data_IF_118568335272
#
_entry.id   IF_118568335272
#
_cell.length_a   1.000
_cell.length_b   1.000
_cell.length_c   1.000
_cell.angle_alpha   90.00
_cell.angle_beta   90.00
_cell.angle_gamma   90.00
#
_symmetry.space_group_name_H-M   'P 1'
#
loop_
_entity.id
_entity.type
_entity.pdbx_description
1 polymer ?
#
# COMPACT_ATOMS: atom_id res chain seq x y z
N UNK A 1 -41.70 10.29 51.42
CA UNK A 1 -41.43 8.74 51.26
C UNK A 1 -41.10 8.49 50.03
N UNK A 2 -39.88 8.25 49.47
CA UNK A 2 -39.12 7.86 48.16
C UNK A 2 -39.17 9.01 47.21
N UNK A 3 -37.87 9.61 47.48
CA UNK A 3 -36.54 8.66 46.91
C UNK A 3 -36.45 8.31 45.25
N UNK A 4 -35.13 9.03 44.65
CA UNK A 4 -34.57 8.46 43.13
C UNK A 4 -35.15 9.53 42.54
N UNK A 5 -34.27 10.73 42.93
CA UNK A 5 -32.43 10.81 42.25
C UNK A 5 -32.28 10.32 41.32
N UNK A 6 -31.40 11.30 39.72
CA UNK A 6 -30.93 11.17 38.82
C UNK A 6 -30.13 10.44 38.33
N UNK A 7 -30.89 10.13 37.29
CA UNK A 7 -29.74 9.33 36.14
C UNK A 7 -29.59 10.15 35.34
N UNK A 8 -28.77 10.51 35.23
CA UNK A 8 -27.75 11.32 33.82
C UNK A 8 -27.34 9.78 33.28
N UNK A 9 -28.02 9.74 32.36
CA UNK A 9 -27.31 8.54 31.58
C UNK A 9 -26.18 9.19 30.67
N UNK A 10 -25.42 8.62 31.42
CA UNK A 10 -23.65 8.59 30.46
C UNK A 10 -23.41 8.19 30.05
N UNK A 11 -23.97 8.62 28.47
CA UNK A 11 -23.64 8.23 27.32
C UNK A 11 -22.39 8.74 27.14
N UNK A 12 -21.51 7.99 27.32
CA UNK A 12 -20.13 7.60 27.22
C UNK A 12 -19.48 8.29 26.00
N UNK A 13 -19.37 9.56 25.81
CA UNK A 13 -18.30 10.31 24.63
C UNK A 13 -17.07 9.57 24.97
N UNK A 14 -17.21 8.39 24.33
CA UNK A 14 -16.04 7.78 23.33
C UNK A 14 -15.84 8.73 22.79
N UNK A 15 -15.52 9.96 22.66
CA UNK A 15 -14.26 10.76 21.76
C UNK A 15 -13.01 10.12 21.72
N UNK A 16 -13.20 8.94 21.16
CA UNK A 16 -11.70 8.53 20.36
C UNK A 16 -11.24 9.61 20.05
N UNK A 17 -10.18 10.52 20.49
CA UNK A 17 -9.34 11.30 19.78
C UNK A 17 -8.12 10.30 19.58
N UNK A 18 -9.18 10.65 18.06
CA UNK A 18 -7.87 9.92 16.91
C UNK A 18 -6.99 11.34 16.99
N UNK A 19 -5.78 11.38 17.87
CA UNK A 19 -4.83 11.96 17.37
C UNK A 19 -4.71 11.33 15.98
N UNK A 20 -5.61 12.05 15.02
CA UNK A 20 -4.91 11.81 13.46
C UNK A 20 -3.88 12.65 13.54
N UNK A 21 -2.77 12.29 14.03
CA UNK A 21 -1.37 12.92 13.46
C UNK A 21 -1.59 13.31 12.09
N UNK A 22 -1.51 14.09 11.44
CA UNK A 22 -1.94 14.62 10.08
C UNK A 22 -0.39 13.74 9.22
N UNK A 23 -0.23 12.66 9.10
CA UNK A 23 1.26 12.51 8.36
C UNK A 23 0.93 13.13 6.82
N UNK A 24 2.20 14.25 6.83
CA UNK A 24 2.50 14.58 5.79
C UNK A 24 3.50 13.71 5.14
N UNK A 25 3.78 14.03 3.64
CA UNK A 25 4.28 13.28 2.59
C UNK A 25 5.90 14.00 1.86
N UNK A 26 6.80 13.42 1.91
CA UNK A 26 7.93 13.86 1.10
C UNK A 26 8.23 13.32 -0.30
N UNK A 27 7.83 14.22 -0.94
CA UNK A 27 7.85 13.57 -2.41
C UNK A 27 8.78 13.84 -4.03
N UNK A 28 9.02 12.62 -4.15
CA UNK A 28 10.04 12.43 -5.15
C UNK A 28 9.53 12.17 -6.60
N UNK A 29 9.79 13.22 -7.40
CA UNK A 29 8.53 13.26 -8.28
C UNK A 29 9.64 12.71 -9.72
N UNK A 30 8.99 12.18 -10.66
CA UNK A 30 8.81 11.99 -12.06
C UNK A 30 10.55 10.63 -11.71
N UNK A 31 10.07 9.86 -10.34
CA UNK A 31 10.62 8.47 -10.22
C UNK A 31 9.37 7.68 -9.79
N UNK A 32 9.73 6.25 -10.08
CA UNK A 32 9.23 5.17 -9.45
C UNK A 32 10.69 4.09 -9.74
N UNK A 33 9.78 3.01 -8.39
CA UNK A 33 10.40 2.10 -8.00
C UNK A 33 10.07 1.21 -8.34
N UNK A 34 10.77 -0.01 -9.37
CA UNK A 34 10.08 -1.18 -10.25
C UNK A 34 10.37 -2.15 -9.18
N UNK A 35 9.48 -2.54 -8.96
CA UNK A 35 9.28 -3.99 -7.88
C UNK A 35 9.84 -5.10 -8.41
N UNK A 36 10.64 -6.09 -7.95
CA UNK A 36 11.17 -7.42 -8.55
C UNK A 36 10.28 -8.35 -8.09
N UNK A 37 9.63 -8.90 -9.11
CA UNK A 37 8.87 -10.39 -8.67
C UNK A 37 10.11 -11.79 -8.70
N UNK A 38 10.03 -12.44 -8.20
CA UNK A 38 10.58 -13.85 -7.85
C UNK A 38 10.22 -14.78 -8.74
N UNK A 39 9.37 -15.41 -8.66
CA UNK A 39 9.01 -16.33 -9.23
C UNK A 39 7.27 -15.94 -10.13
N UNK A 40 7.47 -15.90 -11.07
CA UNK A 40 6.42 -15.51 -12.81
C UNK A 40 5.68 -16.95 -12.75
N UNK A 41 4.24 -17.27 -11.88
CA UNK A 41 4.13 -18.62 -13.07
C UNK A 41 2.99 -18.21 -14.05
N UNK A 42 2.78 -19.22 -14.86
CA UNK A 42 1.74 -18.81 -16.10
C UNK A 42 0.88 -19.60 -15.49
N UNK A 43 -0.81 -19.56 -15.55
CA UNK A 43 -1.88 -20.68 -15.56
C UNK A 43 -2.74 -20.59 -14.10
N UNK A 44 -2.12 -19.76 -13.67
CA UNK A 44 -3.24 -18.90 -12.20
C UNK A 44 -4.61 -18.58 -13.27
N UNK A 45 -5.32 -18.62 -12.55
CA UNK A 45 -7.13 -18.47 -13.37
C UNK A 45 -7.60 -17.13 -12.79
N UNK A 46 -7.16 -16.71 -11.53
CA UNK A 46 -7.61 -15.55 -10.76
C UNK A 46 -6.96 -15.11 -9.90
N UNK A 47 -7.16 -14.01 -9.10
CA UNK A 47 -6.17 -13.47 -7.96
C UNK A 47 -6.33 -14.16 -6.97
N UNK A 48 -7.10 -14.79 -6.56
CA UNK A 48 -7.23 -15.82 -5.15
C UNK A 48 -5.92 -17.08 -5.26
N UNK A 49 -5.90 -17.75 -6.55
CA UNK A 49 -5.35 -18.83 -6.75
C UNK A 49 -3.70 -18.05 -6.77
N UNK A 50 -3.52 -17.06 -7.33
CA UNK A 50 -2.37 -16.11 -6.62
C UNK A 50 -1.83 -15.99 -5.32
N UNK A 51 -2.85 -15.38 -4.67
CA UNK A 51 -2.65 -14.97 -3.17
C UNK A 51 -2.34 -16.23 -2.53
N UNK A 52 -3.29 -17.58 -2.72
CA UNK A 52 -2.84 -18.84 -2.73
C UNK A 52 -1.75 -19.33 -2.26
N UNK A 53 -0.99 -19.25 -3.52
CA UNK A 53 0.27 -19.54 -3.86
C UNK A 53 1.30 -18.70 -2.85
N UNK A 54 0.87 -17.28 -3.15
CA UNK A 54 1.78 -16.38 -1.62
C UNK A 54 1.43 -16.68 -0.84
N UNK A 55 0.67 -16.76 0.06
CA UNK A 55 0.17 -17.46 1.19
C UNK A 55 0.99 -18.88 1.63
N UNK A 56 1.50 -19.63 0.47
CA UNK A 56 1.91 -21.24 0.99
C UNK A 56 3.97 -20.91 0.68
N UNK A 57 4.49 -19.53 0.47
CA UNK A 57 5.38 -18.92 0.13
C UNK A 57 5.42 -18.34 1.41
N UNK A 58 6.67 -19.18 1.86
CA UNK A 58 7.03 -18.05 3.41
C UNK A 58 7.71 -16.70 3.00
N UNK A 59 8.17 -16.81 1.43
CA UNK A 59 9.37 -15.29 1.48
C UNK A 59 7.89 -14.70 0.44
N UNK A 60 6.50 -14.88 0.07
CA UNK A 60 5.87 -13.90 -0.35
C UNK A 60 5.36 -13.31 0.55
N UNK A 61 4.90 -11.78 0.38
CA UNK A 61 4.33 -10.74 1.22
C UNK A 61 2.88 -10.31 0.67
N UNK A 62 2.83 -10.14 -0.92
CA UNK A 62 1.94 -10.29 -1.54
C UNK A 62 2.29 -10.81 -3.38
N UNK A 63 1.21 -10.45 -3.67
CA UNK A 63 0.74 -11.13 -5.46
C UNK A 63 0.27 -10.13 -5.91
N UNK A 64 0.58 -10.26 -7.22
CA UNK A 64 -0.57 -9.65 -8.19
C UNK A 64 -0.51 -10.69 -9.55
N UNK A 65 -1.86 -11.06 -9.86
CA UNK A 65 -2.35 -11.25 -11.21
C UNK A 65 -2.37 -10.21 -12.01
N UNK A 66 -1.76 -10.43 -13.38
CA UNK A 66 -1.86 -9.63 -14.23
C UNK A 66 -2.47 -10.82 -15.65
N UNK A 67 -3.38 -9.81 -15.85
CA UNK A 67 -4.43 -10.83 -17.30
C UNK A 67 -3.81 -10.51 -18.43
N UNK A 68 -3.54 -11.36 -19.42
CA UNK A 68 -2.72 -11.20 -20.11
C UNK A 68 -1.37 -11.29 -20.85
N UNK A 69 -0.73 -11.57 -22.04
CA UNK A 69 -1.51 -12.54 -22.53
C UNK A 69 -1.45 -14.26 -22.45
N UNK A 70 -1.13 -14.26 -21.10
CA UNK A 70 -1.21 -15.36 -20.33
C UNK A 70 -1.26 -15.31 -19.19
N UNK A 71 -2.30 -15.63 -18.11
CA UNK A 71 -2.34 -14.95 -17.17
C UNK A 71 -1.26 -15.36 -15.94
N UNK A 72 -0.65 -14.05 -15.64
CA UNK A 72 0.40 -14.38 -14.92
C UNK A 72 0.77 -13.66 -13.48
N UNK A 73 1.01 -14.70 -12.62
CA UNK A 73 1.09 -14.31 -11.25
C UNK A 73 2.62 -14.11 -10.71
N UNK A 74 2.60 -12.94 -10.14
CA UNK A 74 3.74 -12.26 -9.22
C UNK A 74 3.89 -12.27 -8.16
N UNK A 75 4.79 -12.68 -7.42
CA UNK A 75 5.33 -12.93 -6.34
C UNK A 75 6.11 -12.03 -5.73
N UNK A 76 5.32 -11.33 -4.70
CA UNK A 76 6.95 -10.37 -4.19
C UNK A 76 6.74 -10.65 -2.55
N UNK A 77 8.33 -10.31 -2.46
CA UNK A 77 9.05 -10.24 -1.07
C UNK A 77 8.83 -8.58 -0.66
N UNK A 78 8.89 -8.56 1.11
CA UNK A 78 9.17 -7.51 1.62
C UNK A 78 10.21 -6.52 0.89
N UNK A 79 10.18 -5.05 1.52
CA UNK A 79 9.00 -4.86 2.25
C UNK A 79 7.73 -4.13 1.37
N UNK A 80 7.42 -5.04 -0.14
CA UNK A 80 5.88 -4.44 -0.37
C UNK A 80 4.98 -5.24 0.22
N UNK A 81 4.42 -4.02 0.96
CA UNK A 81 2.76 -5.05 0.85
C UNK A 81 1.62 -4.58 0.74
N UNK A 82 1.38 -3.82 -0.44
CA UNK A 82 -0.18 -3.37 -0.82
C UNK A 82 0.85 -3.08 -2.33
N UNK A 83 -0.33 -3.99 -3.43
CA UNK A 83 -0.76 -3.01 -4.71
C UNK A 83 -2.05 -3.46 -5.14
N UNK A 84 -1.36 -2.07 -6.18
CA UNK A 84 -3.22 -1.78 -7.09
C UNK A 84 -2.79 -1.55 -8.19
N UNK A 85 -3.99 -1.81 -8.71
CA UNK A 85 -4.29 -1.74 -10.57
C UNK A 85 -5.02 -0.44 -10.53
N UNK A 86 -4.96 0.46 -11.54
CA UNK A 86 -6.03 1.40 -12.04
C UNK A 86 -5.90 2.77 -10.90
N UNK A 87 -5.01 2.52 -10.18
CA UNK A 87 -5.59 3.66 -8.86
C UNK A 87 -4.35 4.94 -9.41
N UNK A 88 -5.06 5.94 -8.87
CA UNK A 88 -4.22 7.29 -9.06
C UNK A 88 -3.24 7.52 -7.83
N UNK A 89 -2.36 8.70 -7.77
CA UNK A 89 -1.81 9.50 -7.01
C UNK A 89 -2.49 9.85 -5.58
N UNK A 90 -3.56 10.19 -5.68
CA UNK A 90 -4.40 10.85 -4.70
C UNK A 90 -4.75 9.42 -3.69
N UNK A 91 -5.65 8.55 -4.89
CA UNK A 91 -6.19 7.24 -3.93
C UNK A 91 -4.63 6.43 -3.72
N UNK A 92 -3.37 6.40 -3.84
CA UNK A 92 -2.77 5.80 -3.48
C UNK A 92 -2.41 6.24 -2.03
N UNK A 93 -1.98 7.42 -1.76
CA UNK A 93 -2.01 8.39 -1.10
C UNK A 93 -2.55 7.93 0.47
N UNK A 94 -4.13 7.98 0.40
CA UNK A 94 -5.15 7.70 0.85
C UNK A 94 -5.10 6.29 1.55
N UNK A 95 -4.60 5.57 0.36
CA UNK A 95 -4.48 3.94 1.10
C UNK A 95 -3.15 3.92 1.91
N UNK A 96 -2.12 4.56 1.60
CA UNK A 96 -0.99 4.18 2.10
C UNK A 96 -1.23 5.59 3.58
N UNK A 97 -1.77 6.46 3.53
CA UNK A 97 -2.49 6.79 4.87
C UNK A 97 -3.17 6.34 5.94
N UNK A 98 -4.04 5.78 5.31
CA UNK A 98 -5.04 4.38 6.14
C UNK A 98 -4.48 3.71 6.65
N UNK A 99 -3.10 2.98 6.23
CA UNK A 99 -2.42 1.63 6.75
C UNK A 99 -1.23 2.37 7.64
N UNK A 100 -1.18 1.64 9.17
CA UNK A 100 -0.23 2.17 10.17
C UNK A 100 1.29 1.47 8.95
N UNK A 101 1.22 0.52 8.45
CA UNK A 101 2.38 -0.15 8.03
C UNK A 101 3.33 0.83 7.05
N UNK A 102 2.30 1.42 6.49
CA UNK A 102 2.71 2.49 5.15
C UNK A 102 4.01 3.21 5.80
N UNK A 103 4.91 3.42 5.07
CA UNK A 103 6.80 3.86 5.15
C UNK A 103 6.30 4.89 3.64
N UNK A 104 6.52 3.94 2.53
CA UNK A 104 6.70 4.91 1.55
C UNK A 104 5.57 4.03 0.34
N UNK A 105 4.85 5.09 -0.78
CA UNK A 105 4.17 5.29 -1.32
C UNK A 105 5.20 5.12 -2.99
N UNK A 106 4.83 4.15 -3.98
CA UNK A 106 5.49 4.77 -4.88
C UNK A 106 4.14 4.35 -6.13
N UNK A 107 4.00 5.42 -7.05
CA UNK A 107 2.88 5.57 -7.99
C UNK A 107 3.60 5.57 -8.72
N UNK A 108 3.48 4.45 -9.83
CA UNK A 108 3.80 4.56 -11.79
C UNK A 108 2.48 5.37 -12.07
N UNK A 109 2.94 6.37 -13.27
CA UNK A 109 2.00 7.44 -13.01
C UNK A 109 0.92 6.88 -14.47
N UNK A 110 0.58 8.00 -15.16
CA UNK A 110 -0.64 7.89 -15.76
C UNK A 110 -0.46 7.27 -17.21
N UNK A 111 0.00 6.27 -17.65
CA UNK A 111 -0.33 4.72 -18.61
C UNK A 111 -0.28 3.71 -17.67
N UNK A 112 0.13 3.63 -16.47
CA UNK A 112 0.66 2.11 -15.90
C UNK A 112 -0.59 2.31 -14.88
N UNK A 113 -0.85 3.56 -14.18
CA UNK A 113 -1.60 3.84 -12.98
C UNK A 113 -1.33 2.38 -11.79
N UNK A 114 -0.51 2.05 -11.32
CA UNK A 114 -0.27 0.99 -10.37
C UNK A 114 0.17 2.03 -8.91
N UNK A 115 0.06 1.51 -7.80
CA UNK A 115 0.09 2.03 -6.74
C UNK A 115 0.83 0.52 -6.15
N UNK A 116 2.24 0.87 -5.49
CA UNK A 116 3.11 -0.01 -5.05
C UNK A 116 3.08 0.99 -2.91
N UNK A 117 2.85 0.14 -2.12
CA UNK A 117 2.78 0.63 -0.83
C UNK A 117 4.01 -0.87 -0.02
N UNK A 118 5.21 0.38 0.42
CA UNK A 118 6.11 -0.32 1.27
C UNK A 118 6.11 -0.01 2.62
N UNK A 119 6.62 -0.95 3.60
CA UNK A 119 6.64 -0.71 4.99
C UNK A 119 8.17 -0.24 5.58
N UNK A 120 9.44 0.08 4.43
CA UNK A 120 10.23 0.67 4.98
C UNK A 120 10.68 2.10 4.17
N UNK A 121 11.69 2.81 4.19
CA UNK A 121 11.75 3.97 3.74
C UNK A 121 13.06 3.75 2.28
N UNK A 122 12.85 4.95 1.53
CA UNK A 122 13.51 5.24 -0.25
C UNK A 122 15.11 4.82 0.18
N UNK A 123 15.55 4.88 1.47
CA UNK A 123 17.34 5.04 1.59
C UNK A 123 17.92 3.20 1.61
N UNK A 124 16.78 2.62 2.07
CA UNK A 124 16.73 0.83 2.38
C UNK A 124 16.47 0.21 0.92
N UNK A 125 16.06 1.46 -0.38
CA UNK A 125 16.18 0.64 -1.19
C UNK A 125 17.77 0.44 -2.42
N UNK A 126 17.81 -0.50 -3.24
CA UNK A 126 19.12 -0.91 -3.52
C UNK A 126 18.84 0.65 -5.13
N UNK A 127 19.92 1.16 -5.39
CA UNK A 127 19.53 2.18 -6.51
C UNK A 127 19.68 2.02 -7.42
N UNK A 128 20.21 0.22 -8.17
CA UNK A 128 19.46 0.06 -9.11
C UNK A 128 17.92 -0.31 -9.52
N UNK A 129 16.98 0.00 -8.50
CA UNK A 129 15.66 -0.43 -8.69
C UNK A 129 14.76 1.34 -9.34
N UNK A 130 15.58 2.13 -9.23
CA UNK A 130 14.96 3.00 -9.80
C UNK A 130 15.09 3.59 -11.02
N UNK A 131 13.87 3.44 -11.54
CA UNK A 131 13.76 4.10 -13.26
C UNK A 131 13.16 5.65 -12.88
N UNK A 132 14.04 6.25 -14.02
CA UNK A 132 13.77 7.50 -14.33
C UNK A 132 12.80 7.00 -15.99
N UNK A 133 11.66 8.11 -16.22
CA UNK A 133 11.13 8.98 -16.79
C UNK A 133 10.16 8.60 -16.98
N UNK A 134 9.07 9.50 -16.74
CA UNK A 134 7.63 9.90 -17.41
C UNK A 134 7.50 10.79 -16.40
N UNK A 135 6.53 11.83 -16.53
CA UNK A 135 5.64 13.13 -16.24
C UNK A 135 4.52 11.82 -15.43
N UNK A 136 4.15 12.40 -13.94
CA UNK A 136 3.18 11.25 -12.78
C UNK A 136 3.53 10.56 -12.36
N UNK A 137 5.26 9.76 -12.58
CA UNK A 137 5.21 8.67 -12.05
C UNK A 137 5.85 9.58 -10.40
N UNK A 138 5.76 8.86 -9.61
CA UNK A 138 5.81 9.70 -7.92
C UNK A 138 6.38 8.72 -6.75
N UNK A 139 7.27 8.69 -6.24
CA UNK A 139 7.29 8.02 -5.07
C UNK A 139 7.44 9.35 -3.65
N UNK A 140 6.69 8.72 -2.30
CA UNK A 140 6.37 9.53 -1.32
C UNK A 140 6.60 8.59 -0.53
N UNK A 141 7.46 9.86 0.43
CA UNK A 141 7.75 8.60 2.15
C UNK A 141 6.58 9.45 3.14
N UNK A 142 5.74 8.55 3.88
CA UNK A 142 5.21 9.33 4.76
C UNK A 142 5.98 9.32 5.86
N UNK A 143 6.06 11.09 6.07
CA UNK A 143 6.54 11.42 7.77
C UNK A 143 5.21 11.63 9.08
N UNK A 144 5.01 11.03 9.79
CA UNK A 144 4.44 11.50 11.17
C UNK A 144 5.26 12.14 12.01
N UNK A 145 4.18 12.95 12.69
CA UNK A 145 5.14 13.83 13.74
C UNK A 145 5.37 12.41 15.17
#
# INVERSE_FOLDING_TARGET
MNNFLCSILLFSVSVIIRIDAQCDYTYTNDRYISPSSFEPSIGDLDQSECDQRCNNNSRCTIALLTPSPFNRCYLYEAPLIFISQDTDLTQCAETCTSMNQCVLLNHWGRNVQRCYIYNDTLDNFPSGYYFNVRAGDTIAEKVCP
#
